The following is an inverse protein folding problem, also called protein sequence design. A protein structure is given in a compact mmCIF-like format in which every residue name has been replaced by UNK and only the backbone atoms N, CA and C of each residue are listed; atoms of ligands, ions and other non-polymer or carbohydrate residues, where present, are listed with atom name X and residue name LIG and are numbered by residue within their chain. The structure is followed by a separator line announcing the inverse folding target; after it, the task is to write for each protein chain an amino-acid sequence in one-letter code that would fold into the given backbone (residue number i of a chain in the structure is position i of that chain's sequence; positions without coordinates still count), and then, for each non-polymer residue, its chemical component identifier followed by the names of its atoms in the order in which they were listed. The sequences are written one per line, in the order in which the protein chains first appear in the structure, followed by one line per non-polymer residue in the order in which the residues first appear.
data_IF_311124465285
#
_entry.id   IF_311124465285
#
_cell.length_a   1.000
_cell.length_b   1.000
_cell.length_c   1.000
_cell.angle_alpha   90.00
_cell.angle_beta   90.00
_cell.angle_gamma   90.00
#
_symmetry.space_group_name_H-M   'P 1'
#
loop_
_entity.id
_entity.type
_entity.pdbx_description
1 polymer ?
#
# COMPACT_ATOMS: atom_id res chain seq x y z
N UNK A 1 54.16 -51.15 -18.19
CA UNK A 1 53.37 -50.87 -19.28
C UNK A 1 52.12 -50.34 -18.76
N UNK A 2 51.75 -48.90 -18.12
CA UNK A 2 50.48 -48.45 -18.14
C UNK A 2 50.32 -47.05 -18.62
N UNK A 3 49.94 -46.61 -19.57
CA UNK A 3 49.97 -45.60 -20.15
C UNK A 3 48.28 -44.81 -19.81
N UNK A 4 48.61 -43.73 -18.61
CA UNK A 4 47.36 -43.39 -18.08
C UNK A 4 46.94 -42.35 -19.11
N UNK A 5 46.04 -42.83 -19.89
CA UNK A 5 45.11 -41.57 -20.80
C UNK A 5 44.63 -40.53 -20.03
N UNK A 6 45.45 -39.11 -19.69
CA UNK A 6 44.38 -38.05 -19.12
C UNK A 6 43.64 -37.68 -20.05
N UNK A 7 42.14 -37.76 -19.94
CA UNK A 7 41.29 -36.79 -20.52
C UNK A 7 41.45 -35.31 -19.90
N UNK A 8 41.84 -34.96 -21.15
CA UNK A 8 41.83 -33.22 -21.28
C UNK A 8 40.41 -32.90 -21.24
N UNK A 9 39.88 -32.06 -20.34
CA UNK A 9 38.63 -31.61 -20.13
C UNK A 9 38.95 -30.40 -21.16
N UNK A 10 38.35 -29.98 -22.61
CA UNK A 10 37.85 -28.91 -23.36
C UNK A 10 37.32 -27.84 -22.62
N UNK A 11 37.87 -26.93 -22.34
CA UNK A 11 37.26 -25.52 -21.81
C UNK A 11 36.87 -24.92 -22.87
N UNK A 12 35.44 -25.52 -23.66
CA UNK A 12 34.72 -24.17 -24.85
C UNK A 12 34.85 -22.98 -24.11
N UNK A 13 35.63 -21.38 -24.79
CA UNK A 13 35.36 -20.16 -24.26
C UNK A 13 34.55 -19.51 -25.38
N UNK A 14 33.86 -18.91 -24.45
CA UNK A 14 32.72 -17.89 -25.57
C UNK A 14 33.58 -17.37 -26.52
N UNK A 15 33.16 -17.05 -27.49
CA UNK A 15 33.71 -16.16 -28.94
C UNK A 15 33.01 -14.63 -28.38
N UNK A 16 34.03 -13.81 -28.96
CA UNK A 16 33.48 -12.24 -28.59
C UNK A 16 32.56 -12.12 -29.12
N UNK A 17 32.09 -12.59 -30.68
CA UNK A 17 30.63 -12.57 -31.58
C UNK A 17 29.48 -13.12 -30.46
N UNK A 18 29.68 -14.41 -30.10
CA UNK A 18 28.60 -14.96 -29.04
C UNK A 18 28.20 -14.04 -27.89
N UNK A 19 29.53 -13.27 -26.62
CA UNK A 19 29.49 -12.30 -25.36
C UNK A 19 28.41 -11.00 -26.44
N UNK A 20 28.66 -10.66 -27.90
CA UNK A 20 27.99 -9.23 -28.06
C UNK A 20 26.38 -9.56 -28.72
N UNK A 21 26.56 -10.80 -29.50
CA UNK A 21 25.23 -11.25 -29.42
C UNK A 21 24.29 -11.49 -27.77
N UNK A 22 24.26 -12.45 -27.44
CA UNK A 22 24.07 -12.35 -26.14
C UNK A 22 23.10 -11.39 -25.38
N UNK A 23 24.78 -10.14 -24.96
CA UNK A 23 24.39 -8.83 -24.46
C UNK A 23 23.65 -8.43 -25.33
N UNK A 24 23.68 -8.33 -26.67
CA UNK A 24 22.46 -7.19 -27.41
C UNK A 24 21.04 -8.07 -27.53
N UNK A 25 20.71 -9.00 -27.47
CA UNK A 25 19.36 -10.18 -27.13
C UNK A 25 19.36 -9.58 -25.60
N UNK A 26 19.91 -9.74 -25.05
CA UNK A 26 19.83 -9.56 -23.43
C UNK A 26 19.24 -7.71 -23.47
N UNK A 27 19.29 -6.65 -23.50
CA UNK A 27 19.39 -5.74 -24.14
C UNK A 27 18.21 -5.22 -24.70
N UNK A 28 17.85 -5.85 -25.71
CA UNK A 28 17.03 -5.52 -26.28
C UNK A 28 15.21 -6.11 -25.45
N UNK A 29 15.61 -7.47 -24.61
CA UNK A 29 14.44 -8.14 -23.60
C UNK A 29 14.21 -6.99 -21.98
N UNK A 30 15.71 -6.16 -21.89
CA UNK A 30 15.32 -5.70 -20.72
C UNK A 30 14.78 -4.51 -21.33
N UNK A 31 14.58 -3.94 -21.78
CA UNK A 31 14.03 -2.36 -22.65
C UNK A 31 12.65 -3.03 -22.83
N UNK A 32 11.89 -4.12 -23.59
CA UNK A 32 10.65 -4.34 -22.99
C UNK A 32 10.19 -4.31 -21.75
N UNK A 33 11.05 -5.37 -21.17
CA UNK A 33 10.20 -6.24 -20.06
C UNK A 33 10.61 -4.96 -18.55
N UNK A 34 11.30 -4.03 -18.80
CA UNK A 34 11.26 -2.51 -17.67
C UNK A 34 10.06 -2.18 -17.40
N UNK A 35 9.34 -1.20 -18.55
CA UNK A 35 8.02 -0.88 -18.10
C UNK A 35 7.31 -1.58 -17.94
N UNK A 36 7.27 -2.94 -18.37
CA UNK A 36 6.16 -4.05 -17.42
C UNK A 36 6.23 -4.07 -16.21
N UNK A 37 7.09 -4.26 -15.50
CA UNK A 37 8.01 -4.48 -14.20
C UNK A 37 7.72 -3.21 -13.00
N UNK A 38 7.53 -2.24 -13.72
CA UNK A 38 7.34 -0.50 -12.86
C UNK A 38 6.14 -0.77 -12.82
N UNK A 39 5.09 -0.87 -14.00
CA UNK A 39 4.00 -1.01 -13.48
C UNK A 39 3.45 -1.90 -12.87
N UNK A 40 4.23 -3.23 -12.70
CA UNK A 40 3.18 -4.46 -11.41
C UNK A 40 4.29 -3.63 -10.36
N UNK A 41 4.95 -2.85 -10.55
CA UNK A 41 5.80 -2.77 -8.69
C UNK A 41 4.68 -1.62 -8.36
N UNK A 42 4.48 -0.28 -9.31
CA UNK A 42 3.52 0.29 -8.76
C UNK A 42 2.41 -0.30 -8.53
N UNK A 43 1.63 -1.14 -9.12
CA UNK A 43 0.41 -2.19 -8.97
C UNK A 43 0.32 -2.94 -7.30
N UNK A 44 1.57 -3.65 -6.93
CA UNK A 44 1.50 -4.51 -5.76
C UNK A 44 1.62 -3.31 -4.54
N UNK A 45 2.50 -1.68 -4.63
CA UNK A 45 2.89 -0.57 -3.88
C UNK A 45 1.03 -0.32 -3.69
N UNK A 46 0.97 0.14 -4.53
CA UNK A 46 -1.26 0.80 -4.55
C UNK A 46 -1.90 -0.28 -3.97
N UNK A 47 -1.84 -2.06 -3.92
CA UNK A 47 -2.15 -2.89 -3.60
C UNK A 47 -2.18 -2.94 -2.03
N UNK A 48 -0.58 -3.11 -1.93
CA UNK A 48 -0.26 -2.97 0.11
C UNK A 48 -0.81 -2.24 0.32
N UNK A 49 -0.79 -0.63 0.19
CA UNK A 49 -1.54 0.12 0.95
C UNK A 49 -2.66 0.00 1.09
N UNK A 50 -3.65 -0.81 -0.02
CA UNK A 50 -5.07 -0.63 0.25
C UNK A 50 -5.52 -1.97 0.84
N UNK A 51 -4.64 -2.82 0.83
CA UNK A 51 -4.80 -4.01 1.74
C UNK A 51 -4.74 -3.73 3.08
N UNK A 52 -3.86 -3.06 3.59
CA UNK A 52 -3.24 -2.58 4.93
C UNK A 52 -4.38 -1.22 5.64
N UNK A 53 -4.63 -0.60 4.56
CA UNK A 53 -5.59 -0.10 5.20
C UNK A 53 -6.77 -0.51 5.41
N UNK A 54 -7.58 -1.32 4.62
CA UNK A 54 -8.90 -2.51 4.21
C UNK A 54 -8.82 -3.06 5.72
N UNK A 55 -7.24 -3.70 5.79
CA UNK A 55 -7.51 -4.59 7.44
C UNK A 55 -7.62 -3.63 8.35
N UNK A 56 -7.24 -2.42 8.28
CA UNK A 56 -6.73 -1.43 9.78
C UNK A 56 -8.73 -1.30 9.79
N UNK A 57 -9.20 -0.87 8.97
CA UNK A 57 -10.65 -0.69 8.83
C UNK A 57 -11.20 -1.79 9.96
N UNK A 58 -11.14 -2.91 9.10
CA UNK A 58 -11.74 -3.95 9.89
C UNK A 58 -11.53 -4.34 11.33
N UNK A 59 -10.37 -4.17 11.38
CA UNK A 59 -9.79 -3.92 12.95
C UNK A 59 -10.56 -2.86 13.97
N UNK A 60 -10.54 -1.51 13.27
CA UNK A 60 -10.82 -0.36 14.07
C UNK A 60 -12.45 -1.21 14.53
N UNK A 61 -13.18 -1.61 13.36
CA UNK A 61 -14.63 -1.77 13.63
C UNK A 61 -14.46 -3.04 14.56
N UNK A 62 -13.77 -4.58 14.48
CA UNK A 62 -13.90 -5.32 15.50
C UNK A 62 -13.77 -4.99 16.80
N UNK A 63 -12.39 -3.88 17.34
CA UNK A 63 -12.00 -3.61 18.41
C UNK A 63 -13.29 -2.59 18.68
N UNK A 64 -14.00 -1.37 18.02
CA UNK A 64 -14.88 -0.54 18.74
C UNK A 64 -16.41 -1.66 19.40
N UNK A 65 -16.20 -2.43 18.82
CA UNK A 65 -17.42 -3.39 19.27
C UNK A 65 -16.97 -4.40 20.58
N UNK A 66 -15.73 -4.70 20.18
CA UNK A 66 -15.18 -5.50 22.09
C UNK A 66 -15.18 -4.47 22.51
N UNK A 67 -14.30 -3.47 22.39
CA UNK A 67 -13.98 -2.45 23.66
C UNK A 67 -14.86 -1.43 24.34
N UNK A 68 -15.99 -1.13 23.79
CA UNK A 68 -17.28 -0.65 23.57
C UNK A 68 -16.51 0.99 23.48
N UNK A 69 -15.45 1.09 22.87
CA UNK A 69 -15.04 2.44 22.61
C UNK A 69 -15.12 2.88 20.88
N UNK A 70 -15.15 4.17 20.44
CA UNK A 70 -15.02 4.56 19.19
C UNK A 70 -13.43 4.19 18.79
N UNK A 71 -13.43 3.92 17.52
CA UNK A 71 -12.39 3.36 17.07
C UNK A 71 -11.56 4.62 15.90
N UNK A 72 -10.59 5.04 16.03
CA UNK A 72 -10.38 5.75 14.32
C UNK A 72 -9.22 5.65 13.50
N UNK A 73 -9.32 5.36 12.42
CA UNK A 73 -8.05 5.02 11.34
C UNK A 73 -8.14 6.49 10.92
N UNK A 74 -6.74 7.36 10.84
CA UNK A 74 -6.57 8.02 9.81
C UNK A 74 -5.48 7.98 9.56
N UNK A 75 -4.71 9.02 7.47
CA UNK A 75 -3.50 9.30 7.80
C UNK A 75 -3.21 10.87 8.77
N UNK A 76 -2.09 10.68 9.08
CA UNK A 76 -1.71 11.39 10.03
C UNK A 76 -0.06 12.13 10.02
N UNK A 77 0.29 14.06 9.93
CA UNK A 77 1.44 14.07 9.29
C UNK A 77 2.52 13.86 10.99
N UNK A 78 2.09 14.13 11.91
CA UNK A 78 1.96 14.19 13.01
C UNK A 78 2.24 12.95 14.10
N UNK A 79 1.49 11.97 13.97
CA UNK A 79 1.41 10.57 14.64
C UNK A 79 0.32 11.22 15.77
N UNK A 80 -0.25 12.30 15.78
CA UNK A 80 -1.54 12.78 16.45
C UNK A 80 -2.82 12.96 15.65
N UNK A 81 -3.07 14.66 15.11
CA UNK A 81 -3.76 14.72 14.46
C UNK A 81 -4.02 14.03 13.09
N UNK A 82 -5.30 13.98 12.48
CA UNK A 82 -5.83 13.28 11.13
C UNK A 82 -5.63 14.58 10.25
N UNK A 83 -4.80 13.87 9.27
CA UNK A 83 -4.70 14.55 8.06
C UNK A 83 -4.08 14.19 7.01
N UNK A 84 -4.41 14.51 5.63
CA UNK A 84 -3.18 13.51 4.49
C UNK A 84 -1.99 14.62 4.43
N UNK A 85 -1.17 14.46 3.84
CA UNK A 85 0.05 15.24 3.43
C UNK A 85 1.10 13.99 3.64
N UNK A 86 1.39 13.11 4.35
CA UNK A 86 2.69 12.50 4.55
C UNK A 86 1.52 10.83 4.26
N UNK A 87 2.66 10.05 4.17
CA UNK A 87 2.76 8.25 3.74
C UNK A 87 2.46 7.96 5.56
N UNK A 88 2.31 8.62 6.10
CA UNK A 88 2.38 7.90 7.96
C UNK A 88 0.69 7.75 8.26
N UNK A 89 0.34 6.58 8.96
CA UNK A 89 -1.41 6.15 9.02
C UNK A 89 -0.93 5.93 10.78
N UNK A 90 -2.32 5.56 11.25
CA UNK A 90 -2.34 5.27 12.54
C UNK A 90 -3.98 4.83 12.54
N UNK A 91 -4.07 4.00 13.60
CA UNK A 91 -5.59 3.47 14.22
C UNK A 91 -5.42 3.48 15.80
N UNK A 92 -6.16 4.23 16.58
CA UNK A 92 -5.68 4.69 17.85
C UNK A 92 -7.79 4.45 17.77
N UNK A 93 -7.72 4.06 19.31
CA UNK A 93 -9.16 4.05 20.32
C UNK A 93 -9.08 5.38 21.05
N UNK A 94 -10.49 5.97 20.53
CA UNK A 94 -11.09 7.39 20.76
C UNK A 94 -11.01 7.11 22.84
N UNK A 95 -10.96 7.52 23.84
CA UNK A 95 -11.30 7.68 25.13
C UNK A 95 -12.39 8.69 25.22
N UNK A 96 -12.80 8.14 26.12
CA UNK A 96 -14.56 9.36 26.53
C UNK A 96 -13.90 11.07 26.91
N UNK A 97 -14.35 11.53 26.25
CA UNK A 97 -14.10 13.29 25.67
C UNK A 97 -13.08 13.08 24.95
N UNK A 98 -12.51 12.33 23.92
CA UNK A 98 -10.92 12.57 22.95
C UNK A 98 -12.64 12.67 21.97
N UNK A 99 -11.24 13.33 20.66
CA UNK A 99 -11.83 13.97 19.58
C UNK A 99 -11.62 12.65 18.05
N UNK A 100 -12.20 12.71 17.68
CA UNK A 100 -12.67 11.71 16.35
C UNK A 100 -11.15 11.78 15.12
N UNK A 101 -10.85 12.95 15.25
CA UNK A 101 -9.92 13.50 14.23
C UNK A 101 -8.25 13.90 14.58
N UNK A 102 -8.25 13.18 16.43
CA UNK A 102 -7.17 13.73 17.43
C UNK A 102 -7.03 13.10 17.71
N UNK A 103 -5.94 12.20 18.14
CA UNK A 103 -5.16 11.40 19.22
C UNK A 103 -4.70 12.37 20.31
N UNK A 104 -5.95 11.60 21.38
CA UNK A 104 -4.96 12.51 22.71
C UNK A 104 -3.42 11.96 23.31
N UNK A 105 -2.94 11.97 24.23
CA UNK A 105 -1.71 11.61 24.62
C UNK A 105 -2.14 10.25 25.43
N UNK A 106 -3.12 10.56 26.14
CA UNK A 106 -3.52 9.16 26.83
C UNK A 106 -4.25 8.19 26.18
N UNK A 107 -4.86 8.55 25.13
CA UNK A 107 -5.88 7.26 23.91
C UNK A 107 -4.31 6.46 23.36
N UNK A 108 -4.71 5.28 24.03
CA UNK A 108 -3.91 3.73 23.22
C UNK A 108 -3.85 4.00 21.30
N UNK A 109 -2.20 4.11 20.79
CA UNK A 109 -2.00 3.79 19.98
C UNK A 109 -1.80 2.27 19.78
N UNK A 110 -3.34 1.85 18.57
CA UNK A 110 -3.38 0.34 17.92
C UNK A 110 -2.20 -0.39 17.04
N UNK A 111 -2.16 1.04 16.07
CA UNK A 111 -1.53 0.49 14.87
C UNK A 111 -1.09 1.54 14.19
N UNK A 112 0.42 1.46 13.69
CA UNK A 112 0.86 2.68 12.74
C UNK A 112 1.55 1.22 11.65
N UNK A 113 1.39 2.29 10.25
CA UNK A 113 2.26 2.24 8.98
C UNK A 113 1.92 3.13 8.07
N UNK A 114 3.24 2.89 7.46
CA UNK A 114 3.22 3.87 5.79
C UNK A 114 3.29 3.25 4.25
N UNK A 115 2.49 4.02 3.51
CA UNK A 115 2.77 4.06 2.42
C UNK A 115 3.79 3.70 1.82
N UNK A 116 3.81 2.87 1.01
CA UNK A 116 4.86 2.92 -0.04
C UNK A 116 5.35 4.13 -1.04
N UNK A 117 6.69 4.75 -1.08
CA UNK A 117 7.02 5.93 -1.01
C UNK A 117 6.33 6.44 -2.61
N UNK A 118 5.94 5.77 -3.26
CA UNK A 118 5.67 6.14 -4.67
C UNK A 118 3.81 6.63 -4.63
N UNK A 119 3.42 5.71 -3.57
CA UNK A 119 1.90 6.19 -3.37
C UNK A 119 1.53 7.57 -2.33
N UNK A 120 0.34 8.38 -3.29
CA UNK A 120 -0.22 8.94 -2.40
C UNK A 120 -1.48 8.45 -1.84
N UNK A 121 -2.20 9.03 -0.93
CA UNK A 121 -3.21 8.75 -0.30
C UNK A 121 -3.81 10.37 -0.43
N UNK A 122 -5.29 10.49 -0.76
CA UNK A 122 -6.74 11.37 -0.78
C UNK A 122 -7.96 11.05 -0.55
N UNK A 123 -8.83 11.72 -0.34
CA UNK A 123 -10.55 11.05 0.16
C UNK A 123 -10.87 12.11 0.57
N UNK A 124 -12.48 12.04 0.44
CA UNK A 124 -13.54 12.92 1.52
C UNK A 124 -13.17 13.34 2.59
N UNK A 125 -12.65 12.71 3.41
CA UNK A 125 -12.32 13.36 4.83
C UNK A 125 -11.35 12.46 5.43
N UNK A 126 -10.71 12.96 6.25
CA UNK A 126 -9.00 12.74 7.12
C UNK A 126 -9.22 11.59 7.76
N UNK A 127 -10.00 10.88 8.10
CA UNK A 127 -10.15 10.20 9.37
C UNK A 127 -11.89 9.31 8.91
N UNK A 128 -11.48 8.24 9.26
CA UNK A 128 -13.02 6.91 9.84
C UNK A 128 -12.94 6.35 11.14
N UNK A 129 -13.87 7.08 11.73
CA UNK A 129 -14.15 6.62 13.20
C UNK A 129 -15.50 5.65 13.08
N UNK A 130 -15.17 4.30 13.81
CA UNK A 130 -16.17 2.99 14.13
C UNK A 130 -16.63 3.91 15.79
N UNK A 131 -17.63 3.72 16.21
CA UNK A 131 -18.44 3.59 16.91
C UNK A 131 -19.37 2.10 17.67
N UNK A 132 -19.35 1.89 18.43
CA UNK A 132 -19.55 0.35 19.48
C UNK A 132 -20.93 0.33 18.72
N UNK A 133 -21.22 0.82 17.82
CA UNK A 133 -22.89 0.46 17.46
C UNK A 133 -23.15 0.34 16.16
N UNK A 134 -24.62 -0.17 15.37
CA UNK A 134 -24.64 -0.87 14.01
C UNK A 134 -24.36 -0.06 12.98
N UNK A 135 -24.72 1.12 13.59
CA UNK A 135 -23.85 2.57 12.63
C UNK A 135 -22.98 3.40 13.32
N UNK A 136 -22.15 2.09 12.72
CA UNK A 136 -20.58 3.03 13.33
C UNK A 136 -19.81 3.44 12.37
N UNK A 137 -19.82 3.93 11.21
CA UNK A 137 -19.18 4.89 10.19
C UNK A 137 -19.58 5.77 9.35
N UNK A 138 -18.94 6.75 9.55
CA UNK A 138 -19.82 7.80 8.32
C UNK A 138 -19.00 7.07 7.13
N UNK A 139 -19.76 7.64 5.63
CA UNK A 139 -19.39 7.42 4.43
C UNK A 139 -18.58 8.06 4.11
N UNK A 140 -17.38 7.38 3.85
CA UNK A 140 -16.04 8.34 3.31
C UNK A 140 -15.67 7.33 1.83
N UNK A 141 -14.33 8.06 1.35
CA UNK A 141 -13.50 7.46 0.27
C UNK A 141 -11.85 7.99 0.49
N UNK A 142 -11.22 6.57 1.35
CA UNK A 142 -10.07 6.88 1.04
C UNK A 142 -9.44 6.27 -0.85
N UNK A 143 -8.65 7.35 -1.18
CA UNK A 143 -8.02 6.68 -2.49
C UNK A 143 -6.39 6.88 -2.99
N UNK A 144 -5.72 6.11 -3.00
CA UNK A 144 -4.46 5.69 -3.32
C UNK A 144 -4.00 5.83 -4.60
N UNK A 145 -3.29 6.58 -5.08
CA UNK A 145 -2.79 6.70 -6.73
C UNK A 145 -1.53 6.72 -5.82
N UNK A 146 -0.78 6.17 -7.43
CA UNK A 146 0.76 6.18 -7.62
C UNK A 146 1.32 7.28 -8.27
N UNK A 147 2.11 7.93 -8.08
CA UNK A 147 2.49 9.12 -8.30
C UNK A 147 3.15 8.93 -10.36
N UNK A 148 3.70 7.58 -10.71
CA UNK A 148 4.31 7.82 -12.06
C UNK A 148 2.98 6.47 -12.84
N UNK A 149 2.13 5.93 -12.21
CA UNK A 149 1.56 5.37 -12.74
C UNK A 149 0.05 5.66 -12.56
N UNK A 150 -0.69 6.26 -12.49
CA UNK A 150 -2.14 6.90 -12.06
C UNK A 150 -3.48 5.44 -12.39
N UNK A 151 -3.00 4.54 -13.30
CA UNK A 151 -4.17 3.47 -13.68
C UNK A 151 -3.71 2.69 -12.82
N UNK A 152 -2.61 2.63 -11.88
CA UNK A 152 -2.70 1.17 -10.50
C UNK A 152 -3.38 2.00 -9.37
N UNK A 153 -4.31 2.99 -9.65
CA UNK A 153 -5.12 3.48 -8.42
C UNK A 153 -6.21 2.69 -7.82
N UNK A 154 -6.48 2.88 -6.73
CA UNK A 154 -7.52 1.95 -5.89
C UNK A 154 -8.29 3.17 -4.84
N UNK A 155 -9.42 3.13 -4.93
CA UNK A 155 -10.24 3.31 -3.52
C UNK A 155 -10.68 2.96 -2.87
N UNK A 156 -10.57 2.98 -1.24
CA UNK A 156 -10.94 2.37 -0.42
C UNK A 156 -12.75 2.84 0.51
N UNK A 157 -13.66 2.79 0.05
CA UNK A 157 -14.84 3.08 0.01
C UNK A 157 -15.51 2.48 1.84
N UNK A 158 -15.95 3.11 2.27
CA UNK A 158 -16.36 2.66 4.11
C UNK A 158 -18.01 3.36 4.03
N UNK A 159 -18.80 2.55 4.17
CA UNK A 159 -20.59 3.05 4.44
C UNK A 159 -21.38 2.96 5.58
N UNK A 160 -22.09 3.93 5.63
CA UNK A 160 -22.47 3.76 6.82
C UNK A 160 -22.48 2.92 7.98
N UNK A 161 -22.71 1.72 7.20
CA UNK A 161 -22.81 0.37 7.87
C UNK A 161 -21.41 0.25 8.31
N UNK A 162 -20.86 0.75 8.26
CA UNK A 162 -19.32 0.73 8.26
C UNK A 162 -18.19 -0.62 7.58
N UNK A 163 -18.55 -1.16 6.58
CA UNK A 163 -18.09 -1.94 5.65
C UNK A 163 -17.31 -1.51 4.60
N UNK A 164 -16.00 -1.99 4.78
CA UNK A 164 -14.71 -1.06 3.84
C UNK A 164 -14.97 -2.01 2.99
N UNK A 165 -14.97 -1.58 1.44
CA UNK A 165 -14.50 -2.15 0.15
C UNK A 165 -13.79 -1.37 -0.79
N UNK A 166 -12.76 -2.19 -1.66
CA UNK A 166 -12.18 -1.48 -2.27
C UNK A 166 -12.82 -1.42 -3.92
N UNK A 167 -12.54 -0.59 -4.72
CA UNK A 167 -13.08 -0.17 -5.74
C UNK A 167 -12.09 0.07 -6.81
N UNK A 168 -12.09 0.25 -8.20
CA UNK A 168 -11.52 1.33 -9.08
C UNK A 168 -11.93 3.05 -8.61
N UNK A 169 -10.57 3.94 -8.52
CA UNK A 169 -11.06 5.29 -8.95
C UNK A 169 -12.21 5.41 -9.96
N UNK A 170 -12.49 6.84 -9.88
CA UNK A 170 -13.42 7.14 -11.11
C UNK A 170 -12.19 7.63 -12.49
N UNK A 171 -12.34 7.95 -13.30
CA UNK A 171 -11.58 8.74 -14.55
C UNK A 171 -11.01 10.32 -13.87
N UNK A 172 -9.67 10.22 -14.23
CA UNK A 172 -9.24 11.82 -13.50
C UNK A 172 -8.82 11.76 -11.83
N UNK A 173 -9.43 11.10 -10.99
CA UNK A 173 -9.07 11.02 -9.52
C UNK A 173 -7.56 11.22 -9.07
N UNK A 174 -6.73 10.12 -9.87
CA UNK A 174 -5.52 10.28 -9.81
C UNK A 174 -4.68 10.58 -10.70
N UNK A 175 -5.25 11.35 -11.82
CA UNK A 175 -4.79 12.29 -12.87
C UNK A 175 -3.68 13.63 -12.24
N UNK A 176 -4.34 13.82 -11.14
CA UNK A 176 -4.25 15.20 -10.48
C UNK A 176 -2.80 15.27 -9.86
#
# INVERSE_FOLDING_TARGET
MRHDCRTARISRGLTLIELLATLAISALLASLGWPLLSRQRAAAEVSAATSHTLAALQSARQMALATGHPVTVCPSPDGRRCGFGVGHWMLFENLPGGRDAIREADEPMLQRWHLPAGVIASGSRGYATYQPVARSAATLTFRFCHRGVPQAGRSVIVSQTGRPRVTRPNPGDCAR
#
